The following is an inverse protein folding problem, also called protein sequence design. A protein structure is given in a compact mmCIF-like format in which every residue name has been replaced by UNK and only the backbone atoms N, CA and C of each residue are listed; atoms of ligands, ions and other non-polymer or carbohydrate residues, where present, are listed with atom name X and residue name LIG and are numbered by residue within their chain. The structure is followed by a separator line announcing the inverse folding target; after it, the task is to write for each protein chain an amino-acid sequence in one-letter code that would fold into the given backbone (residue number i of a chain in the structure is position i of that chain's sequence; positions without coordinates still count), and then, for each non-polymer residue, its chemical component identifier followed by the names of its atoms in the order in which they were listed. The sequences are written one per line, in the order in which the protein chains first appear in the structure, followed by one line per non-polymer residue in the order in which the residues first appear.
data_IF_999209318232
#
_entry.id   IF_999209318232
#
_cell.length_a   1.000
_cell.length_b   1.000
_cell.length_c   1.000
_cell.angle_alpha   90.00
_cell.angle_beta   90.00
_cell.angle_gamma   90.00
#
_symmetry.space_group_name_H-M   'P 1'
#
loop_
_entity.id
_entity.type
_entity.pdbx_description
1 polymer ?
#
# COMPACT_ATOMS: atom_id res chain seq x y z
N UNK A 1 -15.75 -18.10 -2.91
CA UNK A 1 -16.49 -17.80 -1.53
C UNK A 1 -15.11 -16.86 -1.00
N UNK A 2 -14.77 -15.90 -0.91
CA UNK A 2 -13.61 -15.49 -0.13
C UNK A 2 -13.91 -14.81 1.74
N UNK A 3 -13.45 -16.46 2.10
CA UNK A 3 -13.89 -16.42 3.40
C UNK A 3 -13.78 -15.23 4.33
N UNK A 4 -14.73 -14.89 5.65
CA UNK A 4 -14.59 -13.77 6.05
C UNK A 4 -13.30 -13.43 6.89
N UNK A 5 -13.00 -14.86 7.14
CA UNK A 5 -11.37 -14.90 7.73
C UNK A 5 -11.10 -13.65 7.15
N UNK A 6 -10.33 -14.50 5.81
CA UNK A 6 -9.62 -13.70 4.56
C UNK A 6 -9.44 -12.22 4.90
N UNK A 7 -10.59 -11.83 4.91
CA UNK A 7 -10.75 -10.14 4.69
C UNK A 7 -10.81 -9.77 5.97
N UNK A 8 -10.59 -9.99 7.46
CA UNK A 8 -10.09 -9.97 8.68
C UNK A 8 -8.53 -10.00 8.65
N UNK A 9 -8.62 -10.90 7.60
CA UNK A 9 -6.66 -11.06 8.39
C UNK A 9 -6.14 -9.50 7.34
N UNK A 10 -6.79 -9.44 6.06
CA UNK A 10 -6.67 -8.03 5.01
C UNK A 10 -6.38 -7.05 6.24
N UNK A 11 -7.28 -6.72 6.47
CA UNK A 11 -7.54 -5.36 7.52
C UNK A 11 -6.53 -5.27 8.84
N UNK A 12 -6.95 -6.75 9.39
CA UNK A 12 -5.80 -6.62 9.95
C UNK A 12 -3.95 -6.29 10.02
N UNK A 13 -3.80 -6.85 8.88
CA UNK A 13 -2.41 -6.39 8.43
C UNK A 13 -1.99 -5.08 7.88
N UNK A 14 -3.00 -4.32 7.37
CA UNK A 14 -2.98 -3.17 6.96
C UNK A 14 -3.10 -2.25 8.51
N UNK A 15 -3.96 -2.79 9.47
CA UNK A 15 -3.53 -1.90 10.83
C UNK A 15 -2.21 -2.02 11.14
N UNK A 16 -1.77 -3.48 11.19
CA UNK A 16 -0.54 -4.11 11.67
C UNK A 16 1.09 -2.58 11.06
N UNK A 17 0.65 -2.71 9.35
CA UNK A 17 1.69 -2.01 9.13
C UNK A 17 2.03 -0.91 9.41
N UNK A 18 0.74 -0.01 9.22
CA UNK A 18 0.53 1.01 10.05
C UNK A 18 0.66 1.05 11.59
N UNK A 19 0.78 0.32 12.43
CA UNK A 19 1.03 0.62 13.54
C UNK A 19 2.51 0.62 13.87
N UNK A 20 3.22 -0.79 12.79
CA UNK A 20 4.87 -0.38 12.46
C UNK A 20 5.31 0.37 12.18
N UNK A 21 4.59 1.49 11.21
CA UNK A 21 5.52 2.05 10.74
C UNK A 21 5.46 3.45 12.02
N UNK A 22 4.63 3.58 12.47
CA UNK A 22 4.25 4.54 13.41
C UNK A 22 5.28 4.58 14.60
N UNK A 23 5.15 3.03 14.85
CA UNK A 23 6.40 3.18 15.80
C UNK A 23 8.02 3.36 15.60
N UNK A 24 7.79 2.92 14.13
CA UNK A 24 9.45 3.61 13.24
C UNK A 24 9.33 4.49 13.65
N UNK A 25 8.74 5.51 13.47
CA UNK A 25 8.70 7.03 13.36
C UNK A 25 8.99 7.76 14.62
N UNK A 26 8.10 6.95 15.77
CA UNK A 26 7.97 7.24 17.06
C UNK A 26 9.74 6.71 17.95
N UNK A 27 10.83 6.13 17.75
CA UNK A 27 11.75 5.99 17.91
C UNK A 27 12.72 6.01 16.60
N UNK A 28 12.35 7.40 15.85
CA UNK A 28 13.09 8.02 15.16
C UNK A 28 14.06 6.74 14.42
N UNK A 29 13.45 5.89 13.79
CA UNK A 29 14.29 4.68 12.95
C UNK A 29 14.25 4.62 11.60
N UNK A 30 15.30 4.73 10.66
CA UNK A 30 14.85 4.45 9.04
C UNK A 30 14.53 3.22 8.94
N UNK A 31 13.93 3.08 7.82
CA UNK A 31 13.20 2.13 7.35
C UNK A 31 13.29 2.22 5.81
N UNK A 32 12.95 0.99 5.15
CA UNK A 32 12.01 0.86 4.10
C UNK A 32 10.96 -0.34 4.12
N UNK A 33 10.63 0.04 2.90
CA UNK A 33 9.08 -0.19 2.43
C UNK A 33 9.28 -0.90 0.94
N UNK A 34 9.14 -2.40 0.96
CA UNK A 34 8.43 -2.86 -0.43
C UNK A 34 6.78 -3.31 -0.65
N UNK A 35 6.84 -2.55 -2.05
CA UNK A 35 5.57 -2.38 -2.21
C UNK A 35 4.49 -2.16 -3.32
N UNK A 36 3.45 -3.32 -3.48
CA UNK A 36 3.11 -2.80 -4.80
C UNK A 36 2.61 -1.18 -5.33
N UNK A 37 3.15 -1.31 -6.68
CA UNK A 37 3.06 0.16 -6.81
C UNK A 37 1.70 0.76 -7.59
N UNK A 38 1.30 -0.23 -8.04
CA UNK A 38 0.02 -0.29 -8.57
C UNK A 38 -1.01 0.91 -8.04
N UNK A 39 -1.34 0.66 -6.76
CA UNK A 39 -1.84 0.89 -6.03
C UNK A 39 -1.65 2.50 -5.30
N UNK A 40 0.19 3.04 -5.77
CA UNK A 40 0.52 3.83 -5.37
C UNK A 40 0.31 5.51 -6.11
N UNK A 41 -0.36 6.70 -5.19
CA UNK A 41 -0.87 7.66 -6.06
C UNK A 41 0.60 8.80 -5.87
N UNK A 42 0.68 9.08 -7.09
CA UNK A 42 1.84 10.62 -7.27
C UNK A 42 1.66 11.77 -7.72
N UNK A 43 1.38 12.58 -6.93
CA UNK A 43 1.74 13.97 -7.18
C UNK A 43 3.00 14.82 -7.31
N UNK A 44 3.06 15.67 -8.86
CA UNK A 44 2.64 15.13 -9.84
C UNK A 44 2.58 13.47 -10.10
N UNK A 45 1.87 13.34 -11.21
CA UNK A 45 1.31 11.75 -11.51
C UNK A 45 2.49 11.61 -12.42
N UNK A 46 3.10 10.52 -12.73
CA UNK A 46 4.61 10.02 -13.18
C UNK A 46 4.32 9.94 -14.69
N UNK A 47 5.04 9.80 -16.03
CA UNK A 47 4.59 9.65 -16.87
C UNK A 47 4.73 8.34 -17.28
N UNK A 48 4.20 7.09 -18.69
CA UNK A 48 3.89 6.24 -18.43
C UNK A 48 5.49 5.18 -18.63
N UNK A 49 6.49 5.71 -19.08
CA UNK A 49 7.71 5.54 -19.58
C UNK A 49 8.42 5.51 -17.79
N UNK A 50 8.06 6.52 -16.89
CA UNK A 50 8.78 6.40 -15.31
C UNK A 50 7.63 4.97 -14.71
N UNK A 51 6.68 4.93 -14.78
CA UNK A 51 5.79 4.10 -14.28
C UNK A 51 6.15 3.00 -14.92
N UNK A 52 6.06 2.49 -16.53
CA UNK A 52 6.59 1.10 -16.83
C UNK A 52 8.53 0.74 -16.09
N UNK A 53 9.28 1.43 -15.67
CA UNK A 53 10.56 1.91 -15.08
C UNK A 53 10.82 1.34 -13.59
N UNK A 54 9.36 2.54 -12.74
CA UNK A 54 9.45 1.63 -11.60
C UNK A 54 9.18 0.20 -11.38
N UNK A 55 8.42 -0.21 -12.11
CA UNK A 55 7.57 -1.39 -12.11
C UNK A 55 6.88 -2.21 -11.15
N UNK A 56 6.20 -2.54 -11.03
CA UNK A 56 5.20 -3.71 -10.09
C UNK A 56 5.32 -3.17 -8.66
N UNK A 57 6.50 -3.80 -8.70
CA UNK A 57 7.02 -4.15 -7.22
C UNK A 57 7.98 -2.83 -6.99
N UNK A 58 8.47 -1.95 -5.88
CA UNK A 58 9.19 -1.05 -6.06
C UNK A 58 9.75 -1.29 -4.07
N UNK A 59 11.38 -0.33 -3.99
CA UNK A 59 11.73 -0.34 -2.76
C UNK A 59 11.21 0.82 -2.16
N UNK A 60 11.32 1.88 -1.55
CA UNK A 60 11.47 3.11 -0.78
C UNK A 60 11.81 2.87 0.42
N UNK A 61 13.44 3.69 0.34
CA UNK A 61 13.98 4.67 1.56
C UNK A 61 13.39 5.52 2.64
N UNK A 62 13.04 5.31 3.44
CA UNK A 62 12.44 6.61 4.07
C UNK A 62 13.66 6.72 5.26
N UNK A 63 14.48 7.65 4.75
CA UNK A 63 15.17 8.10 5.45
C UNK A 63 15.95 10.05 5.32
N UNK A 64 16.42 10.74 5.64
CA UNK A 64 16.54 12.10 5.76
C UNK A 64 14.84 12.66 5.07
N UNK A 65 15.19 13.67 3.95
CA UNK A 65 14.02 14.20 3.54
C UNK A 65 12.89 13.30 3.41
N UNK A 66 13.06 12.31 2.80
CA UNK A 66 11.61 11.32 2.89
C UNK A 66 11.29 10.85 4.19
N UNK A 67 12.00 10.74 4.86
CA UNK A 67 11.57 10.30 6.21
C UNK A 67 10.75 11.64 7.30
N UNK A 68 11.70 12.71 7.25
CA UNK A 68 10.83 13.85 7.88
C UNK A 68 9.60 14.91 6.59
N UNK A 69 9.26 14.03 5.73
CA UNK A 69 8.24 14.23 5.30
C UNK A 69 7.02 13.10 5.28
N UNK A 70 7.40 12.64 6.16
CA UNK A 70 6.25 11.01 6.47
C UNK A 70 5.31 11.28 7.08
N UNK A 71 4.24 11.57 6.85
CA UNK A 71 2.57 11.49 7.65
C UNK A 71 1.81 10.61 7.20
N UNK A 72 0.83 10.39 8.79
CA UNK A 72 0.13 8.76 8.54
C UNK A 72 -1.03 9.56 8.27
N UNK A 73 -1.73 8.95 7.25
CA UNK A 73 -3.19 9.26 7.28
C UNK A 73 -4.23 7.90 7.30
N UNK A 74 -5.15 8.01 7.65
CA UNK A 74 -5.86 7.14 7.88
C UNK A 74 -5.58 5.56 7.56
N UNK A 75 -5.94 5.82 6.11
CA UNK A 75 -5.98 4.46 5.14
C UNK A 75 -4.98 4.24 4.20
N UNK A 76 -3.63 5.55 4.08
CA UNK A 76 -2.71 5.49 3.71
C UNK A 76 -1.29 6.11 4.27
N UNK A 77 -0.19 6.48 4.11
CA UNK A 77 0.58 7.17 4.34
C UNK A 77 1.53 8.04 3.29
N UNK A 78 1.57 9.09 3.57
CA UNK A 78 2.39 9.62 2.16
C UNK A 78 4.16 10.67 2.35
N UNK A 79 4.89 11.20 1.59
CA UNK A 79 6.24 11.46 1.95
C UNK A 79 6.60 11.84 0.44
N UNK A 80 7.86 12.54 0.65
CA UNK A 80 8.40 13.21 -0.84
C UNK A 80 9.33 12.14 -0.95
N UNK A 81 9.30 12.19 -2.06
CA UNK A 81 10.58 11.39 -3.08
C UNK A 81 11.08 11.89 -3.86
N UNK A 82 12.21 11.70 -4.40
CA UNK A 82 12.57 12.47 -5.54
C UNK A 82 13.10 11.28 -6.84
N UNK A 83 12.37 10.95 -7.85
CA UNK A 83 12.40 10.29 -8.75
C UNK A 83 13.57 10.57 -10.24
N UNK A 84 14.69 9.81 -10.22
CA UNK A 84 15.68 10.03 -11.40
C UNK A 84 15.15 9.88 -12.70
N UNK A 85 14.95 10.90 -13.68
CA UNK A 85 14.62 10.85 -14.89
C UNK A 85 16.26 10.16 -15.81
N UNK A 86 15.68 9.85 -17.29
CA UNK A 86 16.96 9.42 -17.40
C UNK A 86 17.67 10.46 -18.31
N UNK A 87 17.36 11.76 -18.55
CA UNK A 87 17.76 13.04 -19.15
C UNK A 87 18.49 13.13 -17.80
N UNK A 88 18.65 12.75 -16.24
CA UNK A 88 19.26 13.55 -15.28
C UNK A 88 18.50 14.44 -14.59
N UNK A 89 17.22 14.82 -14.64
CA UNK A 89 16.08 15.42 -14.01
C UNK A 89 15.70 15.01 -12.83
N UNK A 90 15.65 15.40 -11.60
CA UNK A 90 15.24 14.85 -10.67
C UNK A 90 13.54 15.32 -10.79
N UNK A 91 12.27 14.46 -10.24
CA UNK A 91 11.42 15.12 -10.01
C UNK A 91 11.02 14.84 -9.21
N UNK A 92 10.80 15.79 -7.88
CA UNK A 92 9.89 15.77 -6.72
C UNK A 92 8.88 15.35 -6.98
N UNK A 93 8.55 14.69 -6.34
CA UNK A 93 6.77 13.96 -5.86
C UNK A 93 6.30 13.58 -4.65
N UNK A 94 5.29 13.52 -4.55
CA UNK A 94 4.64 13.04 -3.37
C UNK A 94 3.71 11.87 -3.69
N UNK A 95 4.35 10.41 -2.86
CA UNK A 95 3.78 9.31 -2.66
C UNK A 95 3.00 9.05 -1.65
N UNK A 96 1.39 9.06 -1.89
CA UNK A 96 0.28 8.98 -0.98
C UNK A 96 0.53 7.06 -1.39
N UNK A 97 1.00 6.28 -0.39
CA UNK A 97 1.07 4.76 -0.17
C UNK A 97 -0.27 4.46 0.62
N UNK A 98 -1.40 3.52 0.09
CA UNK A 98 -2.15 3.10 0.72
C UNK A 98 -1.55 1.63 1.84
N UNK A 99 -1.82 1.52 3.50
CA UNK A 99 -1.46 0.86 3.99
C UNK A 99 -1.24 -1.35 3.59
N UNK A 100 -2.71 -1.12 2.32
CA UNK A 100 -2.37 -2.59 1.72
C UNK A 100 -1.63 -3.10 0.91
N UNK A 101 -0.78 -1.72 0.27
CA UNK A 101 -0.40 -2.23 -1.12
C UNK A 101 1.49 -2.64 -0.26
N UNK A 102 1.49 -2.22 1.38
CA UNK A 102 3.14 -2.91 1.76
C UNK A 102 3.14 -4.74 1.82
N UNK A 103 3.75 -4.77 1.54
CA UNK A 103 4.37 -6.27 1.19
C UNK A 103 5.32 -6.59 2.31
N UNK A 104 6.12 -5.68 2.27
CA UNK A 104 7.27 -5.59 3.46
C UNK A 104 7.48 -4.23 4.49
N UNK A 105 8.84 -4.57 5.47
CA UNK A 105 8.96 -3.18 6.04
C UNK A 105 10.57 -3.67 6.61
N UNK A 106 10.92 -3.28 6.28
CA UNK A 106 12.37 -3.76 6.20
C UNK A 106 12.91 -2.76 7.44
N UNK A 107 13.74 -2.89 8.58
CA UNK A 107 14.43 -2.21 9.52
C UNK A 107 16.04 -2.36 8.95
N UNK A 108 16.78 -1.04 8.66
CA UNK A 108 17.33 -0.53 8.68
C UNK A 108 18.89 -0.59 9.58
N UNK A 109 20.15 -1.17 9.52
CA UNK A 109 20.93 -0.73 10.76
C UNK A 109 21.48 0.72 10.83
N UNK A 110 21.49 1.24 11.19
CA UNK A 110 22.53 2.68 11.35
C UNK A 110 24.03 2.24 10.41
N UNK A 111 24.34 1.11 10.82
CA UNK A 111 26.00 0.77 10.53
C UNK A 111 25.61 -0.34 9.17
N UNK A 112 24.61 -0.38 8.35
CA UNK A 112 24.67 -1.01 7.22
C UNK A 112 24.98 -2.65 7.17
N UNK A 113 25.12 -3.35 8.36
CA UNK A 113 25.52 -4.62 8.30
C UNK A 113 24.26 -5.25 8.58
N UNK A 114 23.29 -5.25 8.73
CA UNK A 114 22.20 -6.53 8.80
C UNK A 114 20.85 -5.31 8.79
N UNK A 115 20.09 -5.73 7.17
CA UNK A 115 18.92 -5.10 7.25
C UNK A 115 17.69 -6.69 7.77
N UNK A 116 17.32 -6.23 8.48
CA UNK A 116 15.47 -6.75 9.36
C UNK A 116 14.71 -6.85 8.80
N UNK A 117 13.92 -7.53 8.11
CA UNK A 117 12.67 -7.44 7.81
C UNK A 117 11.49 -8.00 9.28
N UNK A 118 10.73 -6.95 9.66
CA UNK A 118 10.28 -6.85 10.53
C UNK A 118 8.38 -7.01 10.23
N UNK A 119 8.15 -6.31 8.96
CA UNK A 119 6.55 -6.95 8.62
C UNK A 119 6.47 -7.72 7.13
N UNK A 120 5.98 -8.79 7.10
CA UNK A 120 5.36 -9.30 5.71
C UNK A 120 4.09 -9.22 5.78
N UNK A 121 3.70 -8.99 4.76
CA UNK A 121 2.25 -9.04 4.07
C UNK A 121 2.20 -10.41 3.14
N UNK A 122 1.66 -11.62 3.43
CA UNK A 122 1.61 -12.96 2.56
C UNK A 122 0.70 -12.91 1.11
N UNK A 123 -0.23 -11.85 1.75
CA UNK A 123 -1.25 -11.95 0.22
C UNK A 123 -1.18 -11.22 -0.70
N UNK A 124 -1.41 -11.51 -1.93
CA UNK A 124 -1.69 -10.67 -3.10
C UNK A 124 -2.24 -9.14 -2.10
N UNK A 125 -2.10 -8.46 -3.09
CA UNK A 125 -2.58 -7.10 -2.63
C UNK A 125 -3.94 -6.75 -3.52
N UNK A 126 -4.87 -7.18 -2.93
CA UNK A 126 -6.22 -7.55 -3.72
C UNK A 126 -6.85 -5.81 -3.81
N UNK A 127 -7.20 -6.23 -5.43
CA UNK A 127 -7.84 -5.19 -6.15
C UNK A 127 -9.03 -5.22 -5.30
N UNK A 128 -9.27 -4.18 -4.79
CA UNK A 128 -10.60 -3.44 -4.74
C UNK A 128 -11.69 -3.57 -5.56
N UNK A 129 -11.45 -3.68 -6.86
CA UNK A 129 -12.22 -3.61 -8.31
C UNK A 129 -12.81 -5.43 -8.43
N UNK A 130 -11.58 -6.13 -8.13
CA UNK A 130 -12.16 -7.69 -8.26
C UNK A 130 -13.38 -7.85 -7.70
N UNK A 131 -13.51 -7.24 -5.94
CA UNK A 131 -14.82 -7.93 -5.10
C UNK A 131 -16.10 -6.97 -5.54
N UNK A 132 -15.47 -6.04 -5.95
CA UNK A 132 -16.79 -5.12 -6.62
C UNK A 132 -17.83 -5.66 -7.97
N UNK A 133 -16.57 -5.94 -9.06
CA UNK A 133 -16.88 -7.12 -9.91
C UNK A 133 -17.43 -7.96 -9.78
N UNK A 134 -17.03 -8.97 -8.71
CA UNK A 134 -17.44 -10.25 -8.06
C UNK A 134 -18.97 -10.14 -7.99
N UNK A 135 -19.01 -9.34 -6.72
CA UNK A 135 -20.30 -8.63 -6.21
C UNK A 135 -21.39 -8.35 -7.47
N UNK A 136 -21.16 -7.51 -8.36
CA UNK A 136 -22.16 -7.26 -9.19
C UNK A 136 -22.28 -8.69 -10.65
N UNK A 137 -21.33 -9.01 -10.73
CA UNK A 137 -21.41 -10.39 -11.55
C UNK A 137 -22.63 -11.86 -10.81
N UNK A 138 -22.68 -11.49 -9.29
CA UNK A 138 -23.63 -12.49 -8.77
C UNK A 138 -24.59 -11.75 -8.70
N UNK A 139 -24.76 -10.37 -8.39
CA UNK A 139 -26.49 -9.71 -8.61
C UNK A 139 -26.92 -9.72 -9.76
N UNK A 140 -26.37 -9.99 -11.03
CA UNK A 140 -26.45 -9.50 -12.13
C UNK A 140 -27.07 -11.03 -12.27
N UNK A 141 -26.76 -12.11 -11.78
CA UNK A 141 -27.09 -13.44 -12.46
C UNK A 141 -28.08 -14.06 -11.75
N UNK A 142 -28.59 -13.10 -10.41
CA UNK A 142 -29.56 -13.78 -10.03
C UNK A 142 -30.27 -12.18 -9.01
N UNK A 143 -31.15 -11.75 -10.30
CA UNK A 143 -32.15 -10.84 -9.44
C UNK A 143 -32.92 -10.94 -8.65
N UNK A 144 -33.46 -12.20 -8.13
CA UNK A 144 -33.97 -12.73 -6.86
C UNK A 144 -33.76 -12.46 -5.57
N UNK A 145 -32.55 -12.23 -5.50
CA UNK A 145 -31.85 -11.89 -3.89
C UNK A 145 -32.37 -10.57 -3.40
N UNK A 146 -33.24 -9.61 -4.03
CA UNK A 146 -34.31 -8.56 -3.79
C UNK A 146 -35.35 -8.62 -3.19
N UNK A 147 -35.54 -9.74 -3.01
CA UNK A 147 -37.15 -9.89 -2.70
C UNK A 147 -37.26 -10.72 -1.39
N UNK A 148 -36.55 -11.17 -0.76
CA UNK A 148 -36.47 -11.97 0.73
C UNK A 148 -37.27 -11.00 1.76
N UNK A 149 -37.47 -9.85 1.63
CA UNK A 149 -37.77 -8.82 2.79
C UNK A 149 -39.09 -8.02 3.26
N UNK A 150 -39.98 -8.56 2.66
CA UNK A 150 -41.25 -8.40 1.92
C UNK A 150 -42.63 -9.18 2.40
N UNK A 151 -42.09 -10.34 3.41
CA UNK A 151 -43.03 -11.43 2.96
C UNK A 151 -43.21 -12.12 4.43
N UNK A 152 -43.06 -11.10 6.02
CA UNK A 152 -43.88 -11.18 6.92
C UNK A 152 -44.15 -10.02 7.79
N UNK A 153 -45.03 -9.12 7.72
CA UNK A 153 -46.09 -8.49 8.00
C UNK A 153 -47.50 -8.86 7.84
#
# INVERSE_FOLDING_TARGET
MIDSNSLKLHTTLQRHAKEMIATLIEEDLHFSIVCDTTFIKFTPSLSAEMRERLGKVAVFILSGYSFQSLELGENHFEFEAGLVMKNGDDLGTILEIPYSSVMQIVLQDENDAQSVMIYCNPFEVAQNQELEDSMIAILSNNPHIFYKDKAEE
#
